data_IF_423106055907
#
_entry.id   IF_423106055907
#
_cell.length_a   1.000
_cell.length_b   1.000
_cell.length_c   1.000
_cell.angle_alpha   90.00
_cell.angle_beta   90.00
_cell.angle_gamma   90.00
#
_symmetry.space_group_name_H-M   'P 1'
#
loop_
_entity.id
_entity.type
_entity.pdbx_description
1 polymer ?
#
# COMPACT_ATOMS: atom_id res chain seq x y z
N UNK A 1 32.48 34.26 -37.26
CA UNK A 1 31.53 33.56 -37.59
C UNK A 1 31.34 32.34 -36.99
N UNK A 2 30.24 32.00 -36.76
CA UNK A 2 28.95 31.84 -37.53
C UNK A 2 27.62 31.62 -36.45
N UNK A 3 26.93 32.15 -36.97
CA UNK A 3 25.28 31.58 -35.73
C UNK A 3 24.27 30.91 -36.80
N UNK A 4 24.35 29.55 -36.78
CA UNK A 4 23.07 28.91 -36.92
C UNK A 4 21.66 28.69 -36.38
N UNK A 5 20.32 29.87 -36.85
CA UNK A 5 19.02 29.75 -36.37
C UNK A 5 18.81 28.71 -37.31
N UNK A 6 17.50 27.90 -36.79
CA UNK A 6 16.60 26.83 -37.46
C UNK A 6 15.28 26.98 -36.96
N UNK A 7 14.58 27.01 -37.77
CA UNK A 7 13.08 27.71 -37.80
C UNK A 7 12.20 26.69 -37.55
N UNK A 8 10.24 26.92 -37.11
CA UNK A 8 9.40 26.05 -36.90
C UNK A 8 8.85 25.31 -38.11
N UNK A 9 8.06 24.72 -38.06
CA UNK A 9 7.13 23.47 -38.34
C UNK A 9 6.28 22.95 -37.36
N UNK A 10 4.94 23.87 -38.05
CA UNK A 10 3.88 23.81 -37.10
C UNK A 10 2.97 22.52 -37.53
N UNK A 11 2.09 21.57 -36.99
CA UNK A 11 0.93 21.41 -37.38
C UNK A 11 -0.27 21.57 -35.99
N UNK A 12 -1.53 22.08 -36.95
CA UNK A 12 -2.72 22.31 -36.06
C UNK A 12 -3.69 20.85 -36.25
N UNK A 13 -4.95 20.86 -35.81
CA UNK A 13 -6.17 19.94 -35.92
C UNK A 13 -6.29 19.25 -34.16
N UNK A 14 -7.09 19.41 -33.74
CA UNK A 14 -8.27 20.11 -33.86
C UNK A 14 -9.16 19.84 -32.61
N UNK A 15 -9.86 21.33 -32.06
CA UNK A 15 -11.75 21.53 -31.56
C UNK A 15 -12.31 19.84 -32.00
N UNK A 16 -13.68 19.74 -31.31
CA UNK A 16 -14.03 20.17 -30.39
C UNK A 16 -15.38 19.23 -29.99
N UNK A 17 -15.70 18.95 -28.45
CA UNK A 17 -17.18 18.54 -28.47
C UNK A 17 -17.32 19.34 -26.25
N UNK A 18 -17.65 20.80 -26.68
CA UNK A 18 -18.46 20.83 -25.58
C UNK A 18 -20.28 20.38 -25.03
N UNK A 19 -20.25 19.78 -24.14
CA UNK A 19 -22.07 20.04 -23.83
C UNK A 19 -21.92 20.29 -22.52
N UNK A 20 -22.24 21.43 -22.26
CA UNK A 20 -23.07 21.63 -20.75
C UNK A 20 -24.54 21.57 -20.30
N UNK A 21 -24.54 21.28 -19.12
CA UNK A 21 -25.94 21.81 -18.27
C UNK A 21 -25.52 21.04 -17.18
N UNK A 22 -25.88 21.18 -15.88
CA UNK A 22 -26.39 22.49 -15.94
C UNK A 22 -27.17 21.18 -14.23
N UNK A 23 -27.16 22.65 -13.01
CA UNK A 23 -28.18 22.18 -12.31
C UNK A 23 -29.08 20.86 -11.50
N UNK A 24 -28.69 20.62 -9.92
CA UNK A 24 -29.70 19.69 -9.53
C UNK A 24 -31.03 19.46 -9.69
N UNK A 25 -31.13 17.80 -9.82
CA UNK A 25 -32.22 16.99 -9.65
C UNK A 25 -32.25 15.97 -8.74
N UNK A 26 -32.69 15.57 -7.54
CA UNK A 26 -33.04 14.06 -6.83
C UNK A 26 -34.26 13.50 -7.89
N UNK A 27 -34.18 12.34 -7.53
CA UNK A 27 -35.06 11.70 -8.19
C UNK A 27 -34.67 10.24 -8.42
N UNK A 28 -34.21 9.06 -7.75
CA UNK A 28 -35.56 8.17 -7.47
C UNK A 28 -35.92 6.66 -8.30
N UNK A 29 -35.70 6.31 -7.60
CA UNK A 29 -35.99 4.35 -7.63
C UNK A 29 -36.51 3.96 -9.44
N UNK A 30 -35.25 3.32 -10.00
CA UNK A 30 -36.04 2.13 -10.66
C UNK A 30 -35.44 0.82 -10.49
N UNK A 31 -36.14 0.09 -9.57
CA UNK A 31 -35.66 -1.46 -9.28
C UNK A 31 -35.97 -2.60 -10.59
N UNK A 32 -34.13 -2.32 -10.28
CA UNK A 32 -33.87 -4.23 -10.84
C UNK A 32 -34.51 -5.26 -10.10
N UNK A 33 -35.92 -6.06 -10.06
CA UNK A 33 -36.41 -7.03 -9.43
C UNK A 33 -34.93 -8.01 -9.39
N UNK A 34 -34.24 -8.76 -8.79
CA UNK A 34 -33.72 -10.13 -8.68
C UNK A 34 -34.55 -10.71 -7.69
N UNK A 35 -35.24 -11.51 -8.18
CA UNK A 35 -36.00 -12.75 -6.90
C UNK A 35 -34.75 -13.14 -6.30
N UNK A 36 -34.20 -12.62 -5.22
CA UNK A 36 -33.33 -13.41 -4.38
C UNK A 36 -33.88 -13.61 -3.01
N UNK A 37 -34.17 -15.12 -2.70
CA UNK A 37 -35.17 -14.53 -1.37
C UNK A 37 -34.40 -14.40 0.09
N UNK A 38 -34.73 -13.02 0.79
CA UNK A 38 -34.19 -12.29 2.07
C UNK A 38 -34.13 -12.89 3.20
N UNK A 39 -32.60 -13.77 2.99
CA UNK A 39 -31.82 -13.77 5.03
C UNK A 39 -31.83 -12.68 5.19
N UNK A 40 -33.07 -11.89 6.10
CA UNK A 40 -32.63 -10.62 6.88
C UNK A 40 -31.37 -11.01 8.25
N UNK A 41 -30.63 -11.45 7.72
CA UNK A 41 -29.56 -11.30 8.32
C UNK A 41 -28.69 -9.98 8.46
N UNK A 42 -28.57 -9.46 9.47
CA UNK A 42 -27.56 -7.85 9.12
C UNK A 42 -26.97 -7.97 8.31
N UNK A 43 -26.35 -7.33 7.20
CA UNK A 43 -25.49 -7.54 6.62
C UNK A 43 -24.29 -7.28 7.97
N UNK A 44 -22.85 -7.98 8.46
CA UNK A 44 -22.15 -7.52 9.48
C UNK A 44 -21.60 -6.47 8.67
N UNK A 45 -20.97 -5.40 8.59
CA UNK A 45 -20.24 -4.50 7.88
C UNK A 45 -18.90 -4.67 8.87
N UNK A 46 -18.75 -5.38 8.89
CA UNK A 46 -17.37 -5.87 9.43
C UNK A 46 -16.79 -4.95 8.41
N UNK A 47 -16.40 -3.94 9.78
CA UNK A 47 -15.58 -2.93 10.17
C UNK A 47 -13.79 -3.16 9.41
N UNK A 48 -13.36 -3.04 8.66
CA UNK A 48 -11.73 -3.32 8.40
C UNK A 48 -11.17 -2.43 8.16
N UNK A 49 -9.57 -2.60 8.90
CA UNK A 49 -8.62 -1.73 8.58
C UNK A 49 -7.86 -1.94 7.62
N UNK A 50 -7.99 -1.34 6.20
CA UNK A 50 -6.84 -1.65 5.46
C UNK A 50 -5.25 -0.91 5.88
N UNK A 51 -3.81 -2.24 5.58
CA UNK A 51 -3.23 -2.25 6.04
C UNK A 51 -2.17 -1.76 4.63
N UNK A 52 -1.12 -1.00 4.75
CA UNK A 52 -0.13 -1.17 3.28
C UNK A 52 1.12 -0.37 3.55
N UNK A 53 2.04 -0.35 2.63
CA UNK A 53 3.21 -0.03 3.16
C UNK A 53 3.88 1.22 2.51
N UNK A 54 4.12 1.97 2.87
CA UNK A 54 4.91 3.49 2.09
C UNK A 54 6.20 2.91 2.42
N UNK A 55 7.19 3.27 1.22
CA UNK A 55 8.41 3.24 1.06
C UNK A 55 8.55 5.10 0.46
N UNK A 56 9.88 5.43 0.96
CA UNK A 56 10.38 6.67 0.27
C UNK A 56 12.08 6.26 0.46
N UNK A 57 12.59 6.30 -1.09
CA UNK A 57 13.60 6.66 -1.21
C UNK A 57 14.21 7.62 -0.95
N UNK A 58 15.54 7.92 0.13
CA UNK A 58 16.43 8.69 0.64
C UNK A 58 17.69 8.49 0.12
N UNK A 59 18.15 9.95 -0.19
CA UNK A 59 19.77 10.11 -0.17
C UNK A 59 20.19 10.74 -2.09
N UNK A 60 20.77 10.72 -2.54
CA UNK A 60 21.02 11.57 -4.08
C UNK A 60 21.40 10.49 -4.91
N UNK A 61 22.02 8.96 -4.08
CA UNK A 61 21.61 7.80 -4.78
C UNK A 61 20.60 6.85 -4.60
N UNK A 62 20.08 6.92 -3.82
CA UNK A 62 18.58 6.18 -3.27
C UNK A 62 19.23 4.86 -2.65
N UNK A 63 20.38 4.88 -2.00
CA UNK A 63 20.78 3.47 -1.38
C UNK A 63 20.01 3.24 -0.18
N UNK A 64 19.36 4.07 0.42
CA UNK A 64 18.84 4.09 1.53
C UNK A 64 16.77 4.27 1.51
N UNK A 65 16.30 3.93 1.78
CA UNK A 65 14.62 3.91 2.14
C UNK A 65 14.11 4.03 3.50
N UNK A 66 13.37 4.96 3.52
CA UNK A 66 12.56 5.24 4.58
C UNK A 66 10.81 3.90 4.59
N UNK A 67 10.97 3.54 5.72
CA UNK A 67 9.79 2.14 5.67
C UNK A 67 8.54 2.64 6.73
N UNK A 68 7.51 3.22 6.29
CA UNK A 68 6.48 3.02 6.86
C UNK A 68 4.99 2.19 6.88
N UNK A 69 4.42 1.61 7.99
CA UNK A 69 3.19 1.42 7.92
C UNK A 69 1.67 1.77 8.09
N UNK A 70 1.22 2.23 7.14
CA UNK A 70 0.19 2.71 6.80
C UNK A 70 -1.17 1.72 7.15
N UNK A 71 -1.81 2.48 8.19
CA UNK A 71 -3.36 1.61 8.17
C UNK A 71 -4.96 2.70 8.55
N UNK A 72 -5.35 2.32 7.78
CA UNK A 72 -6.16 2.90 7.55
C UNK A 72 -7.95 2.51 7.84
N UNK A 73 -8.65 3.67 9.09
CA UNK A 73 -9.46 2.80 9.78
C UNK A 73 -11.16 2.84 8.78
N UNK A 74 -11.64 2.74 9.39
CA UNK A 74 -13.27 2.12 8.90
C UNK A 74 -13.88 3.43 8.81
N UNK A 75 -13.06 4.34 9.00
CA UNK A 75 -13.62 5.63 8.63
C UNK A 75 -12.88 6.60 7.64
N UNK A 76 -11.96 6.01 6.92
CA UNK A 76 -10.58 6.11 5.84
C UNK A 76 -10.01 7.08 6.61
N UNK A 77 -9.49 7.11 7.85
CA UNK A 77 -8.45 8.02 8.18
C UNK A 77 -7.59 7.19 8.52
N UNK A 78 -6.19 7.48 7.73
CA UNK A 78 -5.00 6.92 7.62
C UNK A 78 -4.35 7.60 9.25
N UNK A 79 -3.31 6.56 9.28
CA UNK A 79 -2.80 6.95 9.81
C UNK A 79 -1.25 6.47 9.89
N UNK A 80 -0.27 6.99 9.49
CA UNK A 80 1.32 6.26 9.29
C UNK A 80 2.28 6.21 10.36
N UNK A 81 2.99 4.80 10.48
CA UNK A 81 3.59 4.51 11.27
C UNK A 81 5.48 3.96 10.77
N UNK A 82 5.98 5.13 11.26
CA UNK A 82 7.59 4.86 10.94
C UNK A 82 8.10 3.27 11.37
N UNK A 83 9.00 2.68 10.59
CA UNK A 83 9.47 1.48 10.57
C UNK A 83 10.80 1.88 10.97
N UNK A 84 11.46 2.47 10.36
CA UNK A 84 12.82 2.42 9.78
C UNK A 84 13.29 3.08 8.94
N UNK A 85 15.06 2.97 8.97
CA UNK A 85 15.72 3.61 7.62
C UNK A 85 16.30 2.44 7.35
N UNK A 86 16.16 2.10 6.19
CA UNK A 86 16.56 0.69 5.03
C UNK A 86 17.71 0.87 4.55
N UNK A 87 19.04 0.04 4.55
CA UNK A 87 19.95 0.40 3.12
C UNK A 87 18.97 -1.09 1.92
N UNK A 88 19.12 -0.12 0.70
CA UNK A 88 18.78 -0.92 -1.00
C UNK A 88 17.96 -0.64 -1.15
N UNK A 89 17.18 -1.50 -2.14
CA UNK A 89 16.49 -0.91 -2.96
C UNK A 89 15.14 -2.12 -2.27
N UNK A 90 13.76 -1.26 -1.66
CA UNK A 90 13.03 -1.73 -0.91
C UNK A 90 12.08 -2.27 -1.71
N UNK A 91 11.26 -3.12 -1.50
CA UNK A 91 9.76 -3.52 -2.57
C UNK A 91 9.19 -4.59 -1.93
N UNK A 92 7.81 -4.10 -1.68
CA UNK A 92 6.54 -4.44 -1.18
C UNK A 92 6.16 -6.24 -1.89
N UNK A 93 6.45 -7.73 -0.87
CA UNK A 93 6.65 -8.33 -0.97
C UNK A 93 5.18 -9.15 -0.18
N UNK A 94 4.89 -10.76 -0.77
CA UNK A 94 4.40 -12.17 0.28
C UNK A 94 5.63 -13.03 0.73
N UNK A 95 5.40 -12.79 1.62
CA UNK A 95 6.56 -13.66 2.69
C UNK A 95 6.09 -15.38 2.25
N UNK A 96 6.64 -16.15 2.76
CA UNK A 96 6.30 -17.45 2.58
C UNK A 96 5.80 -18.08 3.23
N UNK A 97 4.75 -18.83 3.22
CA UNK A 97 3.43 -19.36 4.70
C UNK A 97 4.07 -19.77 5.46
N UNK A 98 5.03 -20.39 5.59
CA UNK A 98 5.41 -20.50 6.69
C UNK A 98 6.14 -20.01 7.77
N UNK A 99 5.97 -18.04 7.23
CA UNK A 99 6.23 -16.87 8.26
C UNK A 99 5.00 -16.83 8.79
N UNK A 100 4.36 -16.95 8.52
CA UNK A 100 2.72 -16.59 9.28
C UNK A 100 2.67 -15.16 9.02
N UNK A 101 3.23 -14.84 7.81
CA UNK A 101 3.22 -13.04 7.71
C UNK A 101 2.05 -12.94 6.94
N UNK A 102 1.50 -11.88 6.85
CA UNK A 102 0.13 -11.40 5.87
C UNK A 102 0.81 -10.53 4.62
N UNK A 103 1.87 -9.58 4.89
CA UNK A 103 2.95 -9.32 3.56
C UNK A 103 4.08 -8.73 4.62
N UNK A 104 4.82 -8.64 3.14
CA UNK A 104 6.34 -7.58 4.02
C UNK A 104 6.82 -6.76 2.78
N UNK A 105 7.76 -6.20 3.56
CA UNK A 105 8.92 -5.45 2.77
C UNK A 105 9.63 -6.06 2.78
N UNK A 106 10.96 -5.66 1.39
CA UNK A 106 11.96 -6.75 1.14
C UNK A 106 13.09 -5.29 0.82
N UNK A 107 14.13 -5.50 1.46
CA UNK A 107 15.38 -4.40 1.39
C UNK A 107 16.34 -5.07 0.42
N UNK A 108 16.44 -4.80 -0.35
CA UNK A 108 17.93 -6.07 -1.31
C UNK A 108 18.93 -5.11 -1.05
N UNK A 109 20.53 -5.03 -1.13
CA UNK A 109 21.44 -4.45 -0.53
C UNK A 109 22.66 -5.32 -0.93
N UNK A 110 23.19 -6.21 -2.46
CA UNK A 110 23.81 -7.12 -2.86
C UNK A 110 23.16 -8.14 -2.77
N UNK A 111 24.20 -9.48 -2.28
CA UNK A 111 23.60 -10.74 -2.12
C UNK A 111 22.69 -11.14 -0.56
N UNK A 112 22.34 -9.73 -0.35
CA UNK A 112 21.45 -9.88 0.91
C UNK A 112 20.46 -8.55 1.41
N UNK A 113 20.07 -8.27 2.63
CA UNK A 113 19.66 -7.23 3.06
C UNK A 113 18.56 -7.53 4.07
N UNK A 114 17.51 -6.86 4.71
CA UNK A 114 16.21 -6.90 5.20
C UNK A 114 15.11 -7.24 5.17
N UNK A 115 14.19 -8.55 5.52
CA UNK A 115 13.31 -8.50 5.28
C UNK A 115 12.57 -7.67 6.84
N UNK A 116 11.13 -6.88 6.07
CA UNK A 116 10.17 -6.52 7.28
C UNK A 116 8.86 -7.52 6.94
N UNK A 117 7.93 -8.15 8.06
CA UNK A 117 7.23 -8.74 7.80
C UNK A 117 6.31 -8.69 8.66
N UNK A 118 4.59 -8.58 8.28
CA UNK A 118 3.40 -7.96 9.45
C UNK A 118 3.24 -9.29 9.85
N UNK A 119 2.46 -9.73 10.71
CA UNK A 119 2.01 -10.37 11.42
C UNK A 119 0.69 -10.05 12.05
N UNK A 120 0.05 -10.39 12.20
CA UNK A 120 -1.47 -10.61 13.37
C UNK A 120 -1.57 -11.09 14.53
N UNK A 121 -1.31 -10.57 15.40
CA UNK A 121 -1.52 -11.72 16.65
C UNK A 121 -3.11 -11.04 17.24
N UNK A 122 -3.41 -12.24 17.69
CA UNK A 122 -4.55 -11.74 18.66
C UNK A 122 -6.08 -11.22 18.23
N UNK A 123 -5.81 -10.57 16.68
CA UNK A 123 -6.74 -9.76 16.14
C UNK A 123 -7.21 -8.58 16.71
N UNK A 124 -5.59 -7.72 17.71
CA UNK A 124 -5.98 -6.57 17.55
C UNK A 124 -4.00 -5.80 17.77
N UNK A 125 -3.24 -6.84 17.25
CA UNK A 125 -2.23 -6.45 17.15
C UNK A 125 -1.60 -6.62 15.38
N UNK A 126 -0.84 -5.38 14.92
CA UNK A 126 -0.27 -5.47 13.71
C UNK A 126 1.23 -5.65 14.15
N UNK A 127 1.84 -6.39 13.67
CA UNK A 127 3.23 -6.45 14.40
C UNK A 127 4.42 -6.67 13.36
N UNK A 128 5.39 -5.83 13.76
CA UNK A 128 6.39 -5.75 12.25
C UNK A 128 7.51 -6.49 12.77
N UNK A 129 7.97 -7.83 12.69
CA UNK A 129 9.33 -8.55 12.37
C UNK A 129 9.92 -7.98 11.53
N UNK A 130 10.79 -8.20 11.72
CA UNK A 130 12.55 -8.06 11.05
C UNK A 130 13.50 -8.83 11.37
N UNK A 131 13.75 -9.68 10.11
CA UNK A 131 15.04 -10.55 9.61
C UNK A 131 16.34 -9.91 8.74
N UNK A 132 17.48 -10.06 8.91
CA UNK A 132 17.85 -10.33 7.67
C UNK A 132 17.51 -11.45 6.81
N UNK A 133 18.27 -11.27 5.67
CA UNK A 133 17.92 -12.18 4.71
C UNK A 133 19.67 -12.34 3.90
N UNK A 134 20.01 -13.78 3.23
CA UNK A 134 20.94 -13.12 2.41
C UNK A 134 20.25 -14.53 1.20
N UNK A 135 20.69 -13.91 0.12
CA UNK A 135 19.95 -14.34 -1.29
C UNK A 135 20.46 -16.06 -1.02
N UNK A 136 19.71 -17.23 -1.58
CA UNK A 136 20.24 -18.47 -1.74
C UNK A 136 20.23 -19.15 -0.41
N UNK A 137 20.19 -18.60 0.23
CA UNK A 137 20.27 -19.13 2.23
C UNK A 137 18.58 -19.47 2.75
N UNK A 138 18.37 -20.63 3.85
CA UNK A 138 17.30 -20.38 3.74
C UNK A 138 17.20 -19.77 5.15
N UNK A 139 15.82 -19.47 5.01
CA UNK A 139 15.31 -18.56 6.31
C UNK A 139 14.94 -18.88 7.23
N UNK A 140 15.21 -18.55 8.57
CA UNK A 140 14.69 -18.75 9.47
C UNK A 140 13.65 -18.18 10.16
N UNK A 141 12.43 -18.47 10.24
CA UNK A 141 11.24 -18.00 10.42
C UNK A 141 11.74 -17.79 12.34
N UNK A 142 12.59 -18.17 12.99
CA UNK A 142 12.63 -17.72 14.28
C UNK A 142 13.39 -17.12 14.92
N UNK A 143 14.17 -16.56 13.85
CA UNK A 143 15.67 -15.16 13.88
C UNK A 143 14.47 -13.94 13.90
N UNK A 144 13.53 -13.62 13.57
CA UNK A 144 12.41 -12.49 13.68
C UNK A 144 12.99 -11.46 14.73
N UNK A 145 12.67 -10.64 14.99
CA UNK A 145 12.80 -9.50 16.06
C UNK A 145 11.50 -8.63 15.38
N UNK A 146 10.73 -8.59 16.58
CA UNK A 146 9.82 -7.18 16.87
C UNK A 146 10.24 -6.41 17.52
N UNK A 147 9.93 -5.30 15.52
CA UNK A 147 10.84 -3.95 15.56
C UNK A 147 9.44 -3.08 15.90
N UNK A 148 7.82 -3.31 15.54
CA UNK A 148 7.10 -2.33 16.14
C UNK A 148 5.48 -3.36 16.62
N UNK A 149 4.81 -2.60 17.10
CA UNK A 149 3.02 -2.87 17.48
C UNK A 149 2.40 -1.64 17.12
N UNK A 150 1.32 -2.25 16.61
CA UNK A 150 0.07 -1.32 16.14
C UNK A 150 -1.21 -2.11 16.98
N UNK A 151 -1.66 -1.55 17.27
CA UNK A 151 -2.83 -2.00 18.29
C UNK A 151 -3.95 -1.11 17.21
N UNK A 152 -4.72 -2.40 16.96
CA UNK A 152 -5.88 -2.46 15.92
C UNK A 152 -7.46 -2.42 16.94
N UNK A 153 -8.71 -1.93 16.57
CA UNK A 153 -9.62 -1.79 17.23
C UNK A 153 -9.93 -3.33 17.04
N UNK A 154 -10.40 -4.36 18.31
CA UNK A 154 -11.18 -5.70 18.27
C UNK A 154 -12.16 -5.76 17.20
N UNK A 155 -11.96 -7.17 16.17
CA UNK A 155 -13.25 -7.45 15.78
C UNK A 155 -13.22 -6.51 14.20
N UNK A 156 -12.23 -6.26 13.67
CA UNK A 156 -12.00 -5.72 12.63
C UNK A 156 -11.36 -6.59 11.43
N UNK A 157 -12.18 -7.06 10.27
CA UNK A 157 -10.81 -7.79 9.37
C UNK A 157 -9.83 -6.63 9.00
N UNK A 158 -8.71 -7.45 8.85
CA UNK A 158 -7.71 -6.77 8.28
C UNK A 158 -7.03 -7.25 6.93
N UNK A 159 -7.50 -5.89 5.58
CA UNK A 159 -7.32 -6.23 4.51
C UNK A 159 -5.93 -5.62 4.25
N UNK A 160 -4.84 -5.99 3.13
CA UNK A 160 -4.01 -5.92 3.19
C UNK A 160 -4.32 -5.09 1.52
N UNK A 161 -3.50 -3.68 1.09
CA UNK A 161 -3.78 -3.59 0.17
C UNK A 161 -3.08 -3.76 -0.65
N UNK A 162 -3.20 -4.80 -2.04
CA UNK A 162 -1.89 -5.10 -2.94
C UNK A 162 -1.66 -3.69 -3.84
N UNK A 163 -0.36 -3.23 -2.98
CA UNK A 163 0.08 -2.33 -4.12
C UNK A 163 -0.21 -0.36 -3.82
N UNK A 164 0.30 0.11 -2.72
CA UNK A 164 0.33 1.53 -3.44
C UNK A 164 2.19 1.67 -3.00
N UNK A 165 3.22 1.44 -3.61
CA UNK A 165 3.89 2.15 -3.35
C UNK A 165 3.74 4.12 -3.63
N UNK A 166 2.63 4.39 -2.49
CA UNK A 166 2.90 5.83 -2.44
C UNK A 166 3.91 6.68 -2.26
N UNK A 167 4.38 6.90 -3.44
CA UNK A 167 5.34 7.93 -3.22
C UNK A 167 4.80 9.33 -2.63
N UNK A 168 4.74 9.26 -1.84
CA UNK A 168 3.59 10.64 -0.89
C UNK A 168 4.72 11.49 -1.23
N UNK A 169 4.52 12.55 -1.87
CA UNK A 169 5.14 13.80 -2.43
C UNK A 169 4.78 14.52 -0.72
N UNK A 170 5.91 15.77 -0.12
CA UNK A 170 5.92 15.97 1.36
C UNK A 170 4.36 17.20 1.36
#
# INVERSE_FOLDING_TARGET
MTRLVIALASAAFGSIVALGCGGSAKQDTTTTAGSGAGSNEPAHLVKKVQVSWGISPVGPTQEMADVFLATTDETGKQVSHSIGRYKGTCSVFSPAADMNAITGVQCKAGGGGTELHLVVQGGEHLIVLQMPFTEGAPQDAMNRKEITRVKVSRGIGIEVDPVQATTGAP
#
